data_IF_360882698442
#
_entry.id   IF_360882698442
#
_cell.length_a   1.000
_cell.length_b   1.000
_cell.length_c   1.000
_cell.angle_alpha   90.00
_cell.angle_beta   90.00
_cell.angle_gamma   90.00
#
_symmetry.space_group_name_H-M   'P 1'
#
loop_
_entity.id
_entity.type
_entity.pdbx_description
1 polymer ?
#
# COMPACT_ATOMS: atom_id res chain seq x y z
N UNK A 1 -13.55 50.64 -18.66
CA UNK A 1 -13.21 49.32 -18.84
C UNK A 1 -12.46 48.97 -17.35
N UNK A 2 -13.00 47.62 -16.73
CA UNK A 2 -12.41 46.90 -15.60
C UNK A 2 -11.45 46.86 -15.59
N UNK A 3 -10.58 47.23 -14.26
CA UNK A 3 -9.60 46.62 -13.99
C UNK A 3 -9.25 45.38 -13.84
N UNK A 4 -8.24 44.41 -14.80
CA UNK A 4 -7.74 43.41 -14.45
C UNK A 4 -7.84 42.94 -13.62
N UNK A 5 -8.28 41.63 -13.14
CA UNK A 5 -8.21 40.95 -11.27
C UNK A 5 -7.22 40.59 -11.74
N UNK A 6 -6.30 41.09 -10.78
CA UNK A 6 -4.76 40.47 -10.93
C UNK A 6 -5.14 39.06 -9.97
N UNK A 7 -4.89 37.95 -10.29
CA UNK A 7 -5.07 36.65 -9.65
C UNK A 7 -3.81 36.20 -9.19
N UNK A 8 -3.74 36.58 -8.09
CA UNK A 8 -2.27 36.08 -7.01
C UNK A 8 -2.05 34.31 -7.41
N UNK A 9 -0.86 34.05 -7.37
CA UNK A 9 -0.46 32.66 -7.00
C UNK A 9 -0.77 31.78 -6.09
N UNK A 10 -1.29 32.75 -5.32
CA UNK A 10 -1.50 31.84 -3.70
C UNK A 10 -3.22 32.06 -3.50
N UNK A 11 -3.94 33.03 -4.82
CA UNK A 11 -5.60 32.50 -5.22
C UNK A 11 -5.55 31.45 -5.68
N UNK A 12 -4.72 31.34 -6.87
CA UNK A 12 -4.54 30.20 -7.72
C UNK A 12 -4.90 28.69 -7.20
N UNK A 13 -3.77 28.59 -6.74
CA UNK A 13 -3.51 27.59 -5.52
C UNK A 13 -4.56 27.34 -4.84
N UNK A 14 -5.22 27.84 -3.74
CA UNK A 14 -5.99 27.91 -3.05
C UNK A 14 -7.28 27.20 -3.89
N UNK A 15 -7.42 27.78 -4.74
CA UNK A 15 -8.51 27.68 -5.98
C UNK A 15 -8.25 25.42 -6.40
N UNK A 16 -7.41 25.49 -6.96
CA UNK A 16 -6.80 24.41 -7.49
C UNK A 16 -6.67 23.43 -6.07
N UNK A 17 -6.43 24.08 -4.97
CA UNK A 17 -6.49 22.89 -3.90
C UNK A 17 -8.06 22.49 -3.34
N UNK A 18 -9.14 23.23 -4.16
CA UNK A 18 -10.45 23.13 -3.82
C UNK A 18 -10.98 21.89 -4.36
N UNK A 19 -10.55 22.68 -5.96
CA UNK A 19 -10.81 21.68 -7.16
C UNK A 19 -10.70 20.28 -6.91
N UNK A 20 -9.33 20.19 -6.30
CA UNK A 20 -8.38 18.51 -6.38
C UNK A 20 -9.42 17.65 -4.97
N UNK A 21 -9.78 18.93 -3.96
CA UNK A 21 -11.19 18.20 -3.02
C UNK A 21 -12.14 17.89 -3.60
N UNK A 22 -12.65 18.26 -4.52
CA UNK A 22 -14.31 18.13 -5.02
C UNK A 22 -13.94 16.69 -6.17
N UNK A 23 -13.36 15.86 -6.05
CA UNK A 23 -12.91 15.28 -6.95
C UNK A 23 -11.53 14.45 -7.49
N UNK A 24 -10.66 15.09 -7.28
CA UNK A 24 -9.15 14.82 -7.25
C UNK A 24 -8.62 15.39 -8.43
N UNK A 25 -6.93 14.79 -8.74
CA UNK A 25 -6.07 15.73 -9.91
C UNK A 25 -7.37 15.66 -11.43
N UNK A 26 -7.98 14.81 -11.54
CA UNK A 26 -8.72 14.70 -13.01
C UNK A 26 -9.82 16.28 -13.32
N UNK A 27 -10.08 16.52 -12.14
CA UNK A 27 -11.11 18.30 -12.14
C UNK A 27 -10.01 19.08 -12.17
N UNK A 28 -8.72 18.89 -12.04
CA UNK A 28 -7.97 20.37 -12.14
C UNK A 28 -7.39 20.48 -13.57
N UNK A 29 -8.19 21.35 -14.49
CA UNK A 29 -7.92 21.34 -15.45
C UNK A 29 -7.80 22.78 -15.77
N UNK A 30 -7.34 23.44 -16.53
CA UNK A 30 -7.09 24.90 -17.00
C UNK A 30 -8.28 25.25 -17.08
N UNK A 31 -9.60 25.02 -18.07
CA UNK A 31 -10.67 25.07 -17.66
C UNK A 31 -11.55 25.47 -16.72
N UNK A 32 -11.51 24.54 -15.89
CA UNK A 32 -12.31 24.28 -13.99
C UNK A 32 -11.52 25.23 -13.69
N UNK A 33 -10.42 25.55 -13.90
CA UNK A 33 -9.57 27.01 -12.77
C UNK A 33 -9.94 28.02 -13.60
N UNK A 34 -9.96 28.43 -14.91
CA UNK A 34 -10.52 29.61 -15.07
C UNK A 34 -11.60 29.85 -14.83
N UNK A 35 -12.72 29.42 -14.89
CA UNK A 35 -13.98 29.17 -14.22
C UNK A 35 -14.58 29.32 -13.06
N UNK A 36 -13.64 28.56 -11.78
CA UNK A 36 -13.49 29.00 -11.06
C UNK A 36 -13.30 30.44 -10.20
N UNK A 37 -11.80 30.63 -10.97
CA UNK A 37 -11.79 32.45 -10.82
C UNK A 37 -12.11 33.73 -11.40
N UNK A 38 -12.84 33.31 -12.52
CA UNK A 38 -13.06 34.30 -13.53
C UNK A 38 -12.26 35.10 -14.00
N UNK A 39 -11.08 34.40 -14.61
CA UNK A 39 -9.62 34.79 -14.87
C UNK A 39 -9.77 34.23 -16.52
N UNK A 40 -8.57 34.45 -17.44
CA UNK A 40 -8.21 33.50 -18.44
C UNK A 40 -7.08 32.98 -18.21
N UNK A 41 -6.89 31.97 -18.94
CA UNK A 41 -5.96 30.96 -18.82
C UNK A 41 -4.31 31.17 -19.24
N UNK A 42 -4.32 32.72 -19.98
CA UNK A 42 -2.50 33.77 -19.22
C UNK A 42 -2.72 34.27 -17.71
N UNK A 43 -3.46 34.43 -17.13
CA UNK A 43 -3.20 34.92 -16.02
C UNK A 43 -2.85 33.66 -15.07
N UNK A 44 -3.23 32.04 -15.26
CA UNK A 44 -3.08 31.47 -14.68
C UNK A 44 -0.99 30.64 -15.21
N UNK A 45 -1.28 31.09 -16.14
CA UNK A 45 -0.06 30.18 -16.56
C UNK A 45 0.96 31.49 -16.37
N UNK A 46 0.84 32.79 -16.50
CA UNK A 46 1.88 33.82 -16.15
C UNK A 46 2.56 33.41 -14.57
N UNK A 47 2.04 32.65 -14.14
CA UNK A 47 2.74 32.29 -12.79
C UNK A 47 2.71 30.84 -12.13
N UNK A 48 2.20 30.04 -13.33
CA UNK A 48 2.97 28.87 -13.12
C UNK A 48 2.96 27.71 -14.65
N UNK A 49 3.49 28.85 -15.67
CA UNK A 49 4.21 28.47 -16.82
C UNK A 49 2.88 27.27 -17.58
N UNK A 50 2.12 26.67 -16.80
CA UNK A 50 1.80 25.58 -17.56
C UNK A 50 0.35 24.79 -16.32
N UNK A 51 -0.71 24.62 -16.61
CA UNK A 51 -1.22 23.45 -15.70
C UNK A 51 -0.35 22.35 -15.00
N UNK A 52 0.14 21.43 -15.75
CA UNK A 52 1.44 20.71 -14.99
C UNK A 52 1.80 21.44 -14.07
N UNK A 53 2.45 22.57 -14.00
CA UNK A 53 2.85 23.47 -13.02
C UNK A 53 2.14 23.61 -11.92
N UNK A 54 1.17 24.18 -12.08
CA UNK A 54 -0.24 24.09 -11.10
C UNK A 54 -0.33 22.65 -10.26
N UNK A 55 -0.44 21.95 -11.25
CA UNK A 55 -0.62 20.24 -10.52
C UNK A 55 0.33 19.96 -9.63
N UNK A 56 1.93 20.20 -10.37
CA UNK A 56 3.43 20.11 -9.34
C UNK A 56 3.52 20.50 -7.78
N UNK A 57 2.29 22.35 -8.15
CA UNK A 57 2.65 22.96 -6.86
C UNK A 57 1.24 22.55 -6.03
N UNK A 58 0.32 22.39 -6.21
CA UNK A 58 -0.78 21.22 -5.77
C UNK A 58 -0.38 20.21 -4.76
N UNK A 59 0.66 19.48 -6.09
CA UNK A 59 1.36 18.01 -4.61
C UNK A 59 2.31 18.61 -3.92
N UNK A 60 2.98 19.42 -4.30
CA UNK A 60 4.06 19.83 -3.08
C UNK A 60 3.38 20.46 -1.79
N UNK A 61 1.94 21.30 -2.31
CA UNK A 61 1.13 21.69 -0.86
C UNK A 61 0.71 20.88 -0.42
N UNK A 62 -0.37 19.64 -0.67
CA UNK A 62 -0.65 18.59 -0.71
C UNK A 62 0.34 18.07 0.75
N UNK A 63 1.88 17.67 0.21
CA UNK A 63 2.73 17.19 0.97
C UNK A 63 2.98 18.02 2.33
N UNK A 64 2.96 19.43 2.03
CA UNK A 64 3.15 20.42 2.80
C UNK A 64 2.21 20.02 4.29
N UNK A 65 0.59 19.70 3.92
CA UNK A 65 -0.17 20.07 4.52
C UNK A 65 -0.43 18.17 5.82
N UNK A 66 -0.43 17.31 4.80
CA UNK A 66 0.26 16.19 5.40
C UNK A 66 1.08 15.96 6.22
N UNK A 67 2.59 16.37 6.14
CA UNK A 67 3.23 16.50 6.87
C UNK A 67 2.84 17.55 8.39
N UNK A 68 2.60 18.74 8.33
CA UNK A 68 2.03 19.31 9.22
C UNK A 68 0.74 18.58 10.34
N UNK A 69 0.34 18.34 9.51
CA UNK A 69 -1.36 17.48 10.14
C UNK A 69 -0.95 16.01 11.06
N UNK A 70 -0.38 15.37 10.03
CA UNK A 70 0.61 13.88 10.97
C UNK A 70 1.67 14.17 11.69
N UNK A 71 2.52 15.21 11.41
CA UNK A 71 3.90 15.05 12.56
C UNK A 71 2.86 15.97 13.82
N UNK A 72 1.74 16.47 13.63
CA UNK A 72 1.17 16.78 15.39
C UNK A 72 0.56 15.65 16.01
N UNK A 73 0.50 14.36 15.25
CA UNK A 73 -0.16 13.06 16.16
C UNK A 73 0.87 12.88 16.97
N UNK A 74 2.06 13.22 16.78
CA UNK A 74 3.16 12.55 17.71
C UNK A 74 3.00 13.79 19.17
N UNK A 75 2.39 14.97 19.12
CA UNK A 75 1.80 15.23 20.33
C UNK A 75 0.64 14.46 21.41
N UNK A 76 0.20 13.15 20.59
CA UNK A 76 -0.61 12.42 21.20
C UNK A 76 -0.14 11.45 22.05
N UNK A 77 -0.78 11.05 23.32
CA UNK A 77 0.23 10.20 24.09
C UNK A 77 -0.95 8.48 23.46
N UNK A 78 -0.13 7.25 23.52
CA UNK A 78 1.50 7.85 22.95
C UNK A 78 2.26 8.22 21.48
N UNK A 79 3.11 8.92 21.33
CA UNK A 79 3.32 9.27 20.00
C UNK A 79 3.05 8.85 18.99
N UNK A 80 3.58 7.57 19.25
CA UNK A 80 3.60 6.75 17.94
C UNK A 80 2.30 5.83 17.29
N UNK A 81 1.48 5.61 18.63
CA UNK A 81 0.04 5.96 17.94
C UNK A 81 -0.98 6.64 17.65
N UNK A 82 -0.22 7.71 18.13
CA UNK A 82 -0.94 9.44 17.54
C UNK A 82 -0.72 9.43 16.22
N UNK A 83 0.64 9.26 15.79
CA UNK A 83 1.07 9.21 14.48
C UNK A 83 0.21 8.70 13.44
N UNK A 84 0.04 7.52 13.85
CA UNK A 84 -1.20 6.56 13.19
C UNK A 84 -2.65 7.06 12.91
N UNK A 85 -2.95 7.50 14.67
CA UNK A 85 -4.71 7.95 14.39
C UNK A 85 -4.48 9.43 12.90
N UNK A 86 -3.11 9.89 13.44
CA UNK A 86 -3.00 11.43 12.50
C UNK A 86 -3.32 10.86 11.03
N UNK A 87 -2.58 10.33 10.48
CA UNK A 87 -2.16 9.19 9.34
C UNK A 87 -3.88 8.86 8.70
N UNK A 88 -4.17 7.94 9.78
CA UNK A 88 -5.63 7.55 9.02
C UNK A 88 -6.42 8.72 9.18
N UNK A 89 -6.21 9.45 10.00
CA UNK A 89 -7.42 10.80 9.91
C UNK A 89 -7.13 11.93 8.64
N UNK A 90 -6.04 11.99 8.37
CA UNK A 90 -5.64 13.12 7.32
C UNK A 90 -6.24 12.17 6.10
N UNK A 91 -5.80 11.05 5.80
CA UNK A 91 -6.87 10.53 4.77
C UNK A 91 -8.02 10.42 4.74
N UNK A 92 -8.74 10.50 6.12
CA UNK A 92 -10.20 10.13 6.25
C UNK A 92 -11.48 11.98 5.44
N UNK A 93 -10.36 12.54 6.02
CA UNK A 93 -10.64 14.47 6.12
C UNK A 93 -10.54 14.76 4.54
N UNK A 94 -9.24 14.33 4.00
CA UNK A 94 -8.39 14.81 2.77
C UNK A 94 -8.37 13.55 2.00
N UNK A 95 -9.21 12.94 1.62
CA UNK A 95 -9.18 11.64 0.23
C UNK A 95 -8.21 11.39 -0.96
N UNK A 96 -8.79 13.26 -1.53
CA UNK A 96 -7.90 13.50 -2.40
C UNK A 96 -6.54 13.95 -2.48
N UNK A 97 -6.08 14.55 -1.52
CA UNK A 97 -4.99 14.86 -0.87
C UNK A 97 -3.77 13.79 -0.77
N UNK A 98 -4.55 12.81 -0.09
CA UNK A 98 -4.17 11.44 0.74
C UNK A 98 -3.36 10.92 -0.70
N UNK A 99 -4.01 10.48 -1.42
CA UNK A 99 -4.01 9.91 -2.92
C UNK A 99 -2.64 10.70 -3.59
N UNK A 100 -3.21 11.88 -3.64
CA UNK A 100 -1.79 12.51 -4.35
C UNK A 100 -0.49 12.32 -3.32
N UNK A 101 -0.66 12.92 -2.20
CA UNK A 101 0.67 12.52 -1.12
C UNK A 101 1.14 10.61 -1.68
N UNK A 102 0.41 9.62 -1.78
CA UNK A 102 0.79 8.51 -1.72
C UNK A 102 0.90 8.01 -2.74
N UNK A 103 0.48 8.90 -4.34
CA UNK A 103 1.08 8.57 -5.75
C UNK A 103 2.39 8.86 -6.22
N UNK A 104 3.18 7.21 -6.44
CA UNK A 104 4.38 7.03 -6.62
C UNK A 104 5.19 7.59 -8.05
N UNK A 105 5.36 8.47 -8.43
CA UNK A 105 6.28 9.03 -9.13
C UNK A 105 7.63 7.90 -9.87
N UNK A 106 8.76 7.59 -8.84
CA UNK A 106 9.43 6.58 -8.86
C UNK A 106 8.84 5.23 -8.61
N UNK A 107 10.32 3.86 -8.76
CA UNK A 107 9.42 2.85 -9.11
C UNK A 107 10.40 2.24 -7.03
N UNK A 108 9.93 2.25 -6.08
CA UNK A 108 10.97 2.01 -4.89
C UNK A 108 11.42 0.47 -5.10
N UNK A 109 12.94 0.27 -4.83
CA UNK A 109 13.05 -0.46 -5.21
C UNK A 109 13.00 -1.39 -3.77
N UNK A 110 12.51 -1.18 -2.87
CA UNK A 110 11.95 -2.24 -1.71
C UNK A 110 10.46 -1.58 -1.27
N UNK A 111 9.76 -2.49 -0.91
CA UNK A 111 8.51 -1.63 -0.22
C UNK A 111 9.14 -0.97 1.41
N UNK A 112 10.38 -0.94 1.63
CA UNK A 112 10.89 -0.02 2.69
C UNK A 112 10.85 0.92 1.88
N UNK A 113 11.63 0.91 0.96
CA UNK A 113 11.99 2.35 0.40
C UNK A 113 10.73 3.01 0.26
N UNK A 114 9.29 1.97 -0.34
CA UNK A 114 8.11 2.73 -0.86
C UNK A 114 7.55 3.64 0.76
N UNK A 115 7.67 2.69 1.54
CA UNK A 115 7.35 3.57 2.94
C UNK A 115 7.61 4.81 3.46
N UNK A 116 8.99 4.69 3.40
CA UNK A 116 10.05 5.58 3.90
C UNK A 116 10.21 6.61 2.89
N UNK A 117 9.60 6.81 2.01
CA UNK A 117 9.82 7.64 0.84
C UNK A 117 8.44 8.15 0.98
N UNK A 118 6.99 7.56 1.17
CA UNK A 118 5.84 8.45 1.17
C UNK A 118 5.40 8.69 2.43
N UNK A 119 5.73 7.74 3.00
CA UNK A 119 4.95 7.97 4.58
C UNK A 119 6.00 9.05 5.37
N UNK A 120 7.06 8.65 5.25
CA UNK A 120 7.76 9.74 6.21
C UNK A 120 8.16 9.60 7.67
N UNK A 121 8.34 10.29 8.08
CA UNK A 121 8.37 10.50 9.84
C UNK A 121 9.22 9.13 10.70
N UNK A 122 10.15 8.20 9.42
CA UNK A 122 10.84 6.80 10.32
C UNK A 122 11.63 7.47 11.24
N UNK A 123 12.19 8.54 11.56
CA UNK A 123 12.72 8.81 12.41
C UNK A 123 12.14 8.82 13.94
N UNK A 124 11.21 10.14 14.03
CA UNK A 124 11.19 10.49 14.55
C UNK A 124 9.30 9.22 15.55
N UNK A 125 9.00 8.46 14.15
CA UNK A 125 8.42 7.16 14.64
C UNK A 125 9.31 6.17 15.71
N UNK A 126 10.67 5.68 15.18
CA UNK A 126 11.93 5.30 15.65
C UNK A 126 12.11 5.93 17.55
N UNK A 127 12.34 7.42 17.20
CA UNK A 127 12.30 7.75 18.13
C UNK A 127 11.13 7.24 19.43
N UNK A 128 10.43 7.55 19.39
CA UNK A 128 8.74 7.48 20.12
C UNK A 128 8.62 6.49 20.11
N UNK A 129 8.79 4.88 19.09
CA UNK A 129 8.71 3.57 19.96
C UNK A 129 10.22 3.40 20.74
N UNK A 130 11.45 3.65 20.72
CA UNK A 130 12.51 3.79 21.28
C UNK A 130 11.78 4.75 23.17
N UNK A 131 11.38 5.59 23.30
CA UNK A 131 10.99 6.05 24.24
C UNK A 131 9.76 5.52 25.28
N UNK A 132 8.96 4.85 24.38
CA UNK A 132 7.86 4.56 24.66
C UNK A 132 7.43 2.72 25.34
N UNK A 133 8.57 1.86 24.47
CA UNK A 133 8.12 0.57 24.47
C UNK A 133 9.83 0.40 24.65
N UNK A 134 10.99 0.89 24.56
CA UNK A 134 12.34 0.40 25.42
C UNK A 134 12.71 -0.37 23.89
N UNK A 135 12.48 -0.48 22.90
CA UNK A 135 13.24 -1.03 21.33
C UNK A 135 13.97 -0.42 20.46
N UNK A 136 15.16 -0.76 20.10
CA UNK A 136 15.79 0.04 19.55
C UNK A 136 15.93 -1.11 17.95
N UNK A 137 17.19 -0.56 17.27
CA UNK A 137 17.73 -1.19 15.97
C UNK A 137 16.19 -2.31 15.37
N UNK A 138 16.49 -3.07 14.67
CA UNK A 138 15.71 -4.20 14.18
C UNK A 138 14.36 -4.50 14.60
N UNK A 139 14.15 -4.34 15.85
CA UNK A 139 12.88 -4.28 16.94
C UNK A 139 11.88 -3.84 16.46
N UNK A 140 12.69 -2.55 16.73
CA UNK A 140 11.93 -1.07 16.18
C UNK A 140 11.39 -0.86 15.41
N UNK A 141 12.60 -1.14 14.63
CA UNK A 141 12.20 -1.09 12.90
C UNK A 141 11.05 -2.06 12.50
N UNK A 142 10.79 -3.28 12.71
CA UNK A 142 9.84 -4.32 12.65
C UNK A 142 8.59 -3.57 13.51
N UNK A 143 8.28 -3.28 14.18
CA UNK A 143 6.98 -2.81 15.10
C UNK A 143 6.65 -0.97 14.08
N UNK A 144 7.91 -0.60 13.37
CA UNK A 144 7.70 0.78 12.49
C UNK A 144 6.92 0.31 11.45
N UNK A 145 7.60 -0.44 10.63
CA UNK A 145 6.84 -0.95 9.50
C UNK A 145 5.52 -1.95 9.28
N UNK A 146 5.29 -2.53 10.21
CA UNK A 146 4.51 -3.07 10.61
C UNK A 146 3.04 -2.95 11.33
N UNK A 147 3.25 -1.85 12.03
CA UNK A 147 1.88 -0.20 12.18
C UNK A 147 1.94 0.53 10.81
N UNK A 148 2.57 0.86 10.43
CA UNK A 148 2.58 1.72 9.22
C UNK A 148 1.73 1.15 8.18
N UNK A 149 2.13 -0.46 7.94
CA UNK A 149 0.99 -1.43 7.15
C UNK A 149 -0.66 -0.99 7.50
N UNK A 150 -0.76 -1.69 8.60
CA UNK A 150 -1.90 -1.26 9.23
C UNK A 150 -2.47 -0.19 8.56
N UNK A 151 -1.81 1.23 9.58
CA UNK A 151 -2.17 2.24 9.46
C UNK A 151 -2.91 2.99 7.68
N UNK A 152 -1.73 2.41 6.84
CA UNK A 152 -2.06 2.70 5.94
C UNK A 152 -3.13 1.79 5.15
N UNK A 153 -3.73 0.58 5.43
CA UNK A 153 -4.80 -0.36 5.11
C UNK A 153 -5.99 -0.01 5.39
N UNK A 154 -5.71 0.81 7.20
CA UNK A 154 -7.19 1.31 7.41
C UNK A 154 -7.33 3.05 6.65
N UNK A 155 -6.04 3.68 6.36
CA UNK A 155 -6.51 5.23 5.44
C UNK A 155 -7.17 4.01 4.31
N UNK A 156 -6.50 3.22 3.80
CA UNK A 156 -6.84 2.99 1.86
C UNK A 156 -8.46 2.60 2.21
N UNK A 157 -8.61 2.02 3.29
CA UNK A 157 -10.26 1.51 3.77
C UNK A 157 -11.05 2.23 3.74
N UNK A 158 -10.51 3.32 3.91
CA UNK A 158 -11.67 4.66 4.48
C UNK A 158 -11.25 5.23 3.46
N UNK A 159 -10.48 5.97 2.82
CA UNK A 159 -10.56 6.35 1.42
C UNK A 159 -11.50 5.87 0.20
N UNK A 160 -12.13 4.55 0.40
CA UNK A 160 -12.68 4.32 -0.53
C UNK A 160 -13.74 4.27 -0.55
N UNK A 161 -14.72 5.03 0.40
CA UNK A 161 -15.79 5.07 0.93
C UNK A 161 -16.41 3.68 1.70
N UNK A 162 -15.56 2.91 1.95
CA UNK A 162 -16.50 1.40 1.85
C UNK A 162 -16.41 1.56 3.58
N UNK A 163 -15.62 2.78 4.62
CA UNK A 163 -16.00 2.29 5.97
C UNK A 163 -15.50 3.67 6.38
N UNK A 164 -16.22 4.15 7.52
CA UNK A 164 -15.86 5.06 8.17
C UNK A 164 -15.83 5.40 9.84
N UNK A 165 -14.10 5.10 10.33
CA UNK A 165 -14.11 4.44 11.39
C UNK A 165 -13.95 5.83 12.21
N UNK A 166 -14.44 5.84 13.41
CA UNK A 166 -14.45 6.76 14.57
C UNK A 166 -13.05 6.25 15.23
N UNK A 167 -12.43 7.61 15.10
CA UNK A 167 -11.25 7.62 16.45
C UNK A 167 -11.06 6.76 17.42
N UNK A 168 -11.78 6.41 18.22
CA UNK A 168 -12.00 5.52 19.57
C UNK A 168 -12.13 4.27 18.66
N UNK A 169 -12.16 3.76 17.87
CA UNK A 169 -12.32 2.50 16.77
C UNK A 169 -10.98 2.49 16.33
N UNK A 170 -10.49 3.45 15.51
CA UNK A 170 -8.94 3.51 15.05
C UNK A 170 -8.40 3.07 16.31
N UNK A 171 -8.32 3.91 17.21
CA UNK A 171 -7.21 3.74 18.50
C UNK A 171 -7.46 2.45 18.99
N UNK A 172 -8.23 1.72 18.95
CA UNK A 172 -8.09 0.38 19.76
C UNK A 172 -7.58 -0.44 18.59
N UNK A 173 -7.81 -0.69 17.54
CA UNK A 173 -7.38 -1.31 16.42
C UNK A 173 -5.42 -1.18 16.32
N UNK A 174 -5.63 -0.28 15.98
CA UNK A 174 -4.20 0.11 16.59
C UNK A 174 -3.23 -0.01 17.99
N UNK A 175 -4.03 -0.17 19.12
CA UNK A 175 -3.51 -0.36 20.05
C UNK A 175 -3.53 -2.18 20.14
N UNK A 176 -4.36 -2.74 20.03
CA UNK A 176 -4.41 -4.41 19.65
C UNK A 176 -3.16 -4.61 19.22
N UNK A 177 -2.68 -3.73 17.36
CA UNK A 177 -2.22 -4.29 16.38
C UNK A 177 -0.62 -4.07 17.82
N UNK A 178 -0.18 -3.04 18.01
CA UNK A 178 0.87 -2.46 18.94
C UNK A 178 0.89 -4.02 20.01
N UNK A 179 0.40 -4.11 20.70
CA UNK A 179 -0.07 -5.06 22.01
C UNK A 179 0.52 -6.80 21.40
N UNK A 180 -0.32 -7.22 20.29
CA UNK A 180 0.59 -8.53 19.54
C UNK A 180 1.59 -8.18 19.18
N UNK A 181 2.17 -6.79 18.44
CA UNK A 181 3.62 -7.31 17.56
C UNK A 181 4.57 -6.73 19.14
N UNK A 182 4.29 -6.54 19.56
CA UNK A 182 5.35 -6.54 21.22
C UNK A 182 5.16 -7.69 22.14
N UNK A 183 4.21 -8.57 21.83
CA UNK A 183 4.18 -10.15 22.47
C UNK A 183 5.01 -10.93 21.65
N UNK A 184 4.88 -10.65 20.23
CA UNK A 184 5.87 -11.40 19.45
C UNK A 184 7.51 -11.09 19.29
N UNK A 185 7.29 -9.47 19.45
CA UNK A 185 8.95 -9.25 19.57
C UNK A 185 10.12 -9.44 20.50
N UNK A 186 8.76 -9.40 22.07
CA UNK A 186 9.57 -10.09 23.14
C UNK A 186 9.37 -11.23 23.26
N UNK A 187 8.76 -12.12 22.95
CA UNK A 187 8.85 -13.97 22.98
C UNK A 187 10.02 -13.81 21.80
N UNK A 188 10.44 -13.53 20.44
CA UNK A 188 11.69 -13.72 20.02
C UNK A 188 12.70 -13.14 20.55
N UNK A 189 13.00 -12.62 21.85
CA UNK A 189 14.17 -12.44 22.47
C UNK A 189 14.29 -13.08 23.23
N UNK A 190 13.22 -13.81 23.58
CA UNK A 190 13.67 -15.58 24.47
C UNK A 190 13.70 -16.81 23.26
N UNK A 191 13.12 -17.00 22.50
CA UNK A 191 13.61 -18.08 21.39
C UNK A 191 13.93 -17.98 20.03
N UNK A 192 15.56 -17.53 20.05
CA UNK A 192 15.97 -17.31 18.92
C UNK A 192 16.14 -18.43 18.06
N UNK A 193 15.77 -20.10 18.59
CA UNK A 193 15.87 -21.22 17.87
C UNK A 193 14.52 -21.73 17.11
N UNK A 194 13.70 -21.20 17.37
CA UNK A 194 12.47 -22.37 17.41
C UNK A 194 10.97 -21.97 16.11
N UNK A 195 11.11 -20.80 15.57
CA UNK A 195 10.39 -20.19 14.40
C UNK A 195 11.33 -19.67 13.50
N UNK A 196 11.97 -19.93 12.34
CA UNK A 196 12.77 -19.46 11.22
C UNK A 196 11.54 -19.68 10.14
N UNK A 197 10.77 -19.38 9.60
CA UNK A 197 10.66 -19.13 8.20
C UNK A 197 11.52 -19.04 7.60
N UNK A 198 12.54 -20.64 6.57
CA UNK A 198 13.32 -21.04 6.15
C UNK A 198 13.66 -19.75 5.41
N UNK A 199 14.48 -18.53 5.85
CA UNK A 199 15.01 -17.52 4.86
C UNK A 199 16.63 -18.41 4.53
N UNK A 200 16.74 -18.60 3.59
CA UNK A 200 17.06 -19.45 2.64
C UNK A 200 18.36 -18.03 2.42
N UNK A 201 19.51 -18.41 2.39
CA UNK A 201 21.24 -17.28 2.70
C UNK A 201 21.23 -16.61 1.25
N UNK A 202 21.02 -15.39 1.30
CA UNK A 202 20.61 -14.63 -0.19
C UNK A 202 21.34 -13.17 0.80
N UNK A 203 22.28 -12.04 0.00
CA UNK A 203 22.10 -11.10 0.43
C UNK A 203 21.64 -9.81 0.08
N UNK A 204 20.73 -9.61 0.82
CA UNK A 204 19.09 -8.64 0.75
C UNK A 204 17.86 -9.54 0.97
N UNK A 205 17.86 -9.22 3.08
CA UNK A 205 16.46 -9.09 3.99
C UNK A 205 15.69 -8.96 2.58
N UNK A 206 14.83 -9.91 2.05
CA UNK A 206 13.53 -10.08 1.67
C UNK A 206 12.34 -9.89 2.71
N UNK A 207 11.86 -8.64 2.55
CA UNK A 207 10.43 -8.27 3.35
C UNK A 207 9.91 -9.55 3.02
N UNK A 208 9.38 -10.32 3.71
CA UNK A 208 8.09 -11.06 3.96
C UNK A 208 7.45 -11.33 2.69
N UNK A 209 7.36 -11.42 1.34
CA UNK A 209 6.37 -11.53 0.04
C UNK A 209 4.72 -11.97 0.66
N UNK A 210 4.30 -12.69 1.66
CA UNK A 210 3.27 -13.24 1.75
C UNK A 210 2.80 -11.61 2.59
N UNK A 211 3.25 -10.69 3.03
CA UNK A 211 2.55 -9.64 3.78
C UNK A 211 2.22 -8.73 2.25
N UNK A 212 3.14 -8.19 1.62
CA UNK A 212 2.78 -7.71 0.18
C UNK A 212 1.57 -8.45 -0.72
N UNK A 213 1.84 -9.64 -0.53
CA UNK A 213 1.01 -10.31 -1.29
C UNK A 213 -0.65 -10.42 -0.75
N UNK A 214 -0.37 -9.73 0.55
CA UNK A 214 -1.90 -9.47 1.35
C UNK A 214 -2.73 -8.46 0.67
N UNK A 215 -1.82 -7.70 1.09
CA UNK A 215 -2.11 -6.12 0.97
C UNK A 215 -2.65 -5.89 -0.69
N UNK A 216 -1.81 -6.49 -1.74
CA UNK A 216 -2.49 -6.87 -3.38
C UNK A 216 -2.86 -7.73 -3.55
N UNK A 217 -3.55 -8.78 -2.62
CA UNK A 217 -5.01 -9.55 -3.44
C UNK A 217 -6.21 -9.07 -2.52
N UNK A 218 -6.10 -7.63 -1.62
CA UNK A 218 -7.48 -7.04 -1.36
C UNK A 218 -7.68 -6.17 -2.03
N UNK A 219 -6.41 -5.84 -3.39
CA UNK A 219 -6.99 -4.83 -4.17
C UNK A 219 -7.07 -4.90 -5.26
N UNK A 220 -7.28 -6.54 -6.01
CA UNK A 220 -7.48 -7.40 -7.03
C UNK A 220 -9.01 -7.47 -7.39
N UNK A 221 -9.71 -7.02 -8.29
CA UNK A 221 -11.26 -7.74 -7.76
C UNK A 221 -11.30 -8.91 -8.50
N UNK A 222 -10.35 -9.68 -8.80
CA UNK A 222 -10.17 -10.84 -9.29
C UNK A 222 -10.48 -11.99 -8.43
N UNK A 223 -9.13 -11.46 -7.65
CA UNK A 223 -8.85 -12.35 -6.75
C UNK A 223 -9.94 -12.06 -5.13
N UNK A 224 -10.70 -11.34 -5.06
CA UNK A 224 -11.58 -10.95 -4.30
C UNK A 224 -13.04 -11.56 -4.27
N UNK A 225 -13.14 -11.57 -6.14
CA UNK A 225 -14.43 -12.77 -6.93
C UNK A 225 -13.88 -14.00 -6.58
N UNK A 226 -12.85 -14.44 -6.78
CA UNK A 226 -12.44 -16.36 -6.24
C UNK A 226 -12.21 -16.48 -5.06
N UNK A 227 -12.23 -15.48 -4.07
CA UNK A 227 -12.06 -15.95 -2.72
C UNK A 227 -13.27 -15.70 -2.22
N UNK A 228 -14.50 -15.26 -2.63
CA UNK A 228 -15.97 -15.09 -2.29
C UNK A 228 -16.70 -16.06 -3.09
N UNK A 229 -16.27 -16.68 -3.39
CA UNK A 229 -16.93 -17.58 -4.76
C UNK A 229 -16.31 -18.33 -5.45
N UNK A 230 -15.63 -19.06 -4.89
CA UNK A 230 -14.78 -20.14 -5.78
C UNK A 230 -15.31 -20.68 -6.92
N UNK A 231 -14.85 -20.61 -8.32
CA UNK A 231 -15.05 -21.35 -9.50
C UNK A 231 -14.21 -21.85 -10.45
N UNK A 232 -13.89 -22.46 -11.43
CA UNK A 232 -13.18 -22.95 -12.37
C UNK A 232 -12.73 -21.80 -13.38
N UNK A 233 -11.57 -21.18 -12.84
CA UNK A 233 -10.87 -20.35 -13.47
C UNK A 233 -10.47 -20.48 -15.19
N UNK A 234 -11.02 -19.46 -15.88
CA UNK A 234 -10.89 -19.87 -17.31
C UNK A 234 -9.64 -19.11 -17.60
N UNK A 235 -9.36 -19.24 -18.82
CA UNK A 235 -7.71 -19.06 -19.70
C UNK A 235 -7.65 -17.80 -19.49
N UNK A 236 -8.70 -16.79 -19.88
CA UNK A 236 -8.97 -15.59 -20.05
C UNK A 236 -8.64 -14.87 -18.71
N UNK A 237 -9.20 -15.33 -17.27
CA UNK A 237 -8.84 -15.06 -15.83
C UNK A 237 -7.76 -15.40 -15.36
N UNK A 238 -6.90 -16.82 -16.22
CA UNK A 238 -5.46 -17.22 -16.03
C UNK A 238 -4.57 -15.45 -16.63
N UNK A 239 -4.82 -15.25 -17.51
CA UNK A 239 -4.63 -14.14 -18.18
C UNK A 239 -4.44 -12.61 -17.20
N UNK A 240 -5.30 -12.67 -16.76
CA UNK A 240 -5.16 -11.58 -15.64
C UNK A 240 -4.69 -11.76 -14.43
N UNK A 241 -4.75 -13.16 -14.23
CA UNK A 241 -3.91 -13.40 -13.01
C UNK A 241 -2.09 -13.07 -13.20
N UNK A 242 -1.55 -14.04 -14.21
CA UNK A 242 -0.21 -13.96 -14.47
C UNK A 242 0.33 -12.22 -15.07
N UNK A 243 -0.98 -11.49 -15.83
CA UNK A 243 -0.61 -10.24 -15.77
C UNK A 243 -0.07 -9.93 -14.41
N UNK A 244 -1.12 -9.90 -13.55
CA UNK A 244 -0.84 -9.30 -11.99
C UNK A 244 0.27 -9.67 -11.87
N UNK A 245 0.87 -10.79 -11.56
CA UNK A 245 1.79 -11.25 -11.24
C UNK A 245 2.95 -10.90 -11.31
N UNK A 246 3.16 -10.64 -12.98
CA UNK A 246 4.24 -9.93 -13.80
C UNK A 246 3.96 -8.59 -13.31
N UNK A 247 3.54 -7.88 -13.11
CA UNK A 247 3.42 -6.47 -12.60
C UNK A 247 3.87 -6.13 -11.15
N UNK A 248 3.49 -7.25 -10.13
CA UNK A 248 3.70 -7.13 -9.15
C UNK A 248 5.09 -7.98 -8.02
N UNK A 249 5.31 -9.12 -9.03
CA UNK A 249 6.64 -9.78 -8.23
C UNK A 249 7.58 -10.53 -9.38
N UNK A 250 7.80 -10.11 -10.71
CA UNK A 250 8.72 -11.22 -11.33
C UNK A 250 8.93 -12.07 -11.06
N UNK A 251 7.18 -12.76 -10.83
CA UNK A 251 6.80 -14.12 -10.73
C UNK A 251 6.11 -14.41 -12.12
N UNK A 252 6.76 -14.58 -13.13
CA UNK A 252 6.15 -14.83 -14.20
C UNK A 252 5.93 -16.83 -14.64
N UNK A 253 5.02 -16.98 -15.56
CA UNK A 253 5.31 -18.41 -15.76
C UNK A 253 6.59 -18.80 -16.77
N UNK A 254 6.96 -17.40 -17.17
CA UNK A 254 8.37 -17.70 -17.89
C UNK A 254 9.38 -17.53 -17.09
N UNK A 255 9.42 -17.03 -15.99
CA UNK A 255 10.49 -16.83 -15.00
C UNK A 255 10.58 -18.20 -14.37
N UNK A 256 9.75 -18.46 -13.96
CA UNK A 256 9.70 -20.02 -13.52
C UNK A 256 10.28 -21.35 -14.29
N UNK A 257 9.71 -21.11 -15.87
CA UNK A 257 10.26 -22.22 -16.63
C UNK A 257 11.92 -22.22 -17.08
N UNK A 258 12.54 -20.78 -16.32
CA UNK A 258 13.69 -20.73 -16.67
C UNK A 258 14.65 -21.35 -15.84
N UNK A 259 13.88 -20.91 -14.66
CA UNK A 259 14.40 -21.46 -13.17
C UNK A 259 14.54 -22.85 -13.26
N UNK A 260 12.77 -23.64 -13.79
CA UNK A 260 12.59 -24.85 -12.67
C UNK A 260 11.84 -25.64 -14.71
N UNK A 261 12.58 -25.91 -15.85
CA UNK A 261 12.35 -26.40 -17.16
C UNK A 261 11.26 -27.22 -17.15
N UNK A 262 11.06 -28.19 -15.82
CA UNK A 262 10.35 -29.53 -15.71
C UNK A 262 9.12 -29.17 -15.12
N UNK A 263 8.82 -27.51 -14.85
CA UNK A 263 7.28 -27.66 -14.75
C UNK A 263 6.42 -27.53 -15.71
N UNK A 264 5.70 -27.95 -15.60
CA UNK A 264 4.09 -28.39 -16.77
C UNK A 264 3.25 -26.95 -16.20
N UNK A 265 2.23 -26.67 -17.28
CA UNK A 265 1.70 -25.77 -17.39
C UNK A 265 0.37 -25.49 -16.18
N UNK A 266 0.16 -26.88 -16.17
CA UNK A 266 -0.54 -27.45 -14.00
C UNK A 266 0.23 -27.49 -13.20
N UNK A 267 1.58 -27.47 -13.23
CA UNK A 267 2.50 -27.70 -11.79
C UNK A 267 2.49 -26.08 -11.18
N UNK A 268 2.74 -25.00 -12.31
CA UNK A 268 2.86 -23.60 -12.12
C UNK A 268 1.75 -22.73 -11.74
N UNK A 269 0.03 -23.54 -12.48
CA UNK A 269 -1.52 -23.39 -12.07
C UNK A 269 -1.30 -23.50 -10.65
N UNK A 270 -0.65 -24.78 -10.10
CA UNK A 270 -0.62 -24.80 -8.52
C UNK A 270 0.41 -24.33 -7.80
N UNK A 271 1.34 -23.81 -8.26
CA UNK A 271 2.39 -23.31 -7.63
C UNK A 271 1.53 -21.58 -7.49
N UNK A 272 1.36 -20.94 -8.42
CA UNK A 272 0.90 -20.02 -8.46
C UNK A 272 -0.49 -19.30 -7.07
N UNK A 273 -1.16 -20.44 -7.09
CA UNK A 273 -2.19 -20.53 -6.53
C UNK A 273 -2.02 -20.84 -4.91
N UNK A 274 -1.04 -21.85 -4.87
CA UNK A 274 -0.59 -22.24 -3.22
C UNK A 274 0.44 -20.68 -3.22
N UNK A 275 0.84 -20.01 -3.88
CA UNK A 275 1.80 -18.60 -3.42
C UNK A 275 0.79 -17.84 -3.72
N UNK A 276 -0.69 -17.68 -3.78
CA UNK A 276 -1.45 -16.82 -3.60
C UNK A 276 -2.40 -17.53 -2.21
N UNK A 277 -2.22 -18.48 -1.38
CA UNK A 277 -2.72 -18.70 -0.49
C UNK A 277 -3.95 -19.53 -0.34
N UNK A 278 -4.40 -19.88 -1.87
CA UNK A 278 -5.18 -20.97 -1.49
C UNK A 278 -5.66 -22.16 -0.98
N UNK A 279 -6.40 -22.43 -0.30
CA UNK A 279 -6.61 -23.87 0.22
C UNK A 279 -6.85 -24.78 -0.65
N UNK A 280 -6.55 -26.04 0.13
CA UNK A 280 -6.54 -27.49 -1.61
C UNK A 280 -7.50 -27.84 -1.84
N UNK A 281 -8.98 -27.21 -0.97
CA UNK A 281 -10.33 -27.00 -1.30
C UNK A 281 -10.43 -26.11 -2.58
N UNK A 282 -10.11 -24.68 -2.13
CA UNK A 282 -10.52 -23.71 -3.19
C UNK A 282 -10.15 -24.56 -4.25
N UNK A 283 -8.77 -24.74 -4.47
CA UNK A 283 -7.53 -24.97 -5.59
C UNK A 283 -8.42 -26.00 -6.64
N UNK A 284 -9.05 -27.13 -5.40
CA UNK A 284 -9.69 -27.89 -6.52
C UNK A 284 -10.98 -27.32 -7.03
N UNK A 285 -11.95 -26.33 -6.93
CA UNK A 285 -12.38 -25.18 -7.63
C UNK A 285 -11.53 -24.79 -8.62
N UNK A 286 -10.76 -24.27 -8.17
CA UNK A 286 -10.29 -23.03 -9.18
C UNK A 286 -9.75 -23.85 -10.38
N UNK A 287 -8.85 -25.12 -10.23
CA UNK A 287 -8.57 -25.74 -11.19
C UNK A 287 -9.52 -27.05 -11.76
N UNK A 288 -10.87 -27.07 -11.36
CA UNK A 288 -11.41 -28.03 -11.96
C UNK A 288 -11.20 -29.51 -11.52
N UNK A 289 -10.81 -30.02 -10.58
CA UNK A 289 -9.91 -31.32 -10.08
C UNK A 289 -9.89 -31.63 -8.82
N UNK A 290 -10.11 -32.65 -8.20
CA UNK A 290 -10.31 -33.42 -7.13
C UNK A 290 -9.33 -32.86 -6.14
N UNK A 291 -9.65 -32.78 -4.30
CA UNK A 291 -8.50 -32.25 -3.34
C UNK A 291 -7.74 -33.04 -3.28
N UNK A 292 -7.76 -34.63 -3.25
CA UNK A 292 -6.74 -35.61 -3.51
C UNK A 292 -5.78 -35.19 -4.92
N UNK A 293 -6.26 -34.87 -6.18
CA UNK A 293 -5.28 -34.51 -6.97
C UNK A 293 -4.14 -33.31 -6.78
N UNK A 294 -4.81 -31.99 -6.79
CA UNK A 294 -4.20 -30.94 -6.14
C UNK A 294 -3.54 -31.41 -5.28
N UNK A 295 -3.64 -32.22 -3.69
CA UNK A 295 -2.60 -32.07 -2.68
C UNK A 295 -1.57 -33.43 -3.49
N UNK A 296 -1.50 -34.16 -4.34
CA UNK A 296 -0.33 -34.75 -5.34
C UNK A 296 0.21 -33.87 -5.96
N UNK A 297 -0.64 -32.68 -6.85
CA UNK A 297 0.23 -32.08 -7.25
C UNK A 297 1.26 -30.78 -6.38
N UNK A 298 0.51 -30.66 -5.18
CA UNK A 298 1.50 -29.99 -4.43
C UNK A 298 2.64 -30.52 -4.58
N UNK A 299 2.77 -31.71 -3.76
CA UNK A 299 4.45 -32.57 -3.49
C UNK A 299 5.02 -33.16 -4.42
N UNK A 300 4.07 -33.26 -5.49
CA UNK A 300 5.24 -33.15 -6.95
C UNK A 300 5.80 -32.22 -7.32
N UNK A 301 5.11 -31.11 -7.16
CA UNK A 301 5.49 -29.37 -7.03
C UNK A 301 6.75 -29.14 -6.34
N UNK A 302 6.63 -29.79 -4.59
CA UNK A 302 7.79 -29.76 -4.17
C UNK A 302 9.02 -30.45 -4.30
N UNK A 303 8.49 -31.48 -4.76
CA UNK A 303 9.88 -32.32 -5.42
C UNK A 303 10.53 -32.35 -6.36
N UNK A 304 9.60 -31.01 -7.20
CA UNK A 304 10.47 -30.36 -8.14
C UNK A 304 11.27 -28.88 -8.03
N UNK A 305 10.71 -28.36 -7.20
CA UNK A 305 10.91 -27.29 -6.44
C UNK A 305 12.67 -27.44 -5.26
N UNK A 306 12.79 -28.84 -5.13
CA UNK A 306 13.64 -29.04 -4.31
C UNK A 306 14.50 -29.39 -4.72
N UNK A 307 16.23 -28.26 -4.26
CA UNK A 307 17.29 -28.84 -5.21
C UNK A 307 17.80 -29.66 -4.74
#
# INVERSE_FOLDING_TARGET
>A
MARPVTVTKERILSASLDLVRSGGLPLLTARSLCARLGCGASAIFSSFGSIQGVRDAVRKEARKLYRKRVGEGFALNPPFKGFGIALIWFAMDEPYLFSIVMESKMHPSSFKDYIDSYVGFKAECLSAIAETFGLQGKDAEMLYYQLVLVALGLATTCTCGRSRLSIPQVSEILGKNVRAFLMVIRAGSDEREGFVPNAGNGPGGEVDSYVLMQALVGQNHLLQELRARPHYIKDEEWGELERMLRNSYDLTPESLRETHPDLTKGDIRTYILSHLQFSVSEQAILLGISPTSVTKARQRLKAKLSP
#
